data_IF_475410101682
#
_entry.id   IF_475410101682
#
_cell.length_a   1.000
_cell.length_b   1.000
_cell.length_c   1.000
_cell.angle_alpha   90.00
_cell.angle_beta   90.00
_cell.angle_gamma   90.00
#
_symmetry.space_group_name_H-M   'P 1'
#
loop_
_entity.id
_entity.type
_entity.pdbx_description
1 polymer ?
#
# COMPACT_ATOMS: atom_id res chain seq x y z
N UNK A 1 -29.60 -52.10 6.02
CA UNK A 1 -30.90 -52.16 6.95
C UNK A 1 -30.26 -50.76 8.15
N UNK A 2 -31.17 -49.81 7.72
CA UNK A 2 -30.58 -48.45 9.33
C UNK A 2 -31.32 -49.35 10.18
N UNK A 3 -30.44 -49.28 11.92
CA UNK A 3 -31.41 -48.71 13.01
C UNK A 3 -30.56 -47.90 13.56
N UNK A 4 -31.17 -46.39 13.35
CA UNK A 4 -30.79 -45.24 14.17
C UNK A 4 -31.91 -45.69 15.87
N UNK A 5 -32.14 -44.98 16.67
CA UNK A 5 -32.67 -44.84 17.27
C UNK A 5 -32.12 -44.44 19.42
N UNK A 6 -32.82 -43.28 19.45
CA UNK A 6 -32.34 -42.44 21.04
C UNK A 6 -32.99 -43.09 21.77
N UNK A 7 -32.65 -43.55 22.90
CA UNK A 7 -33.58 -42.96 24.55
C UNK A 7 -32.44 -42.99 25.40
N UNK A 8 -32.51 -42.32 26.75
CA UNK A 8 -33.56 -42.18 27.49
C UNK A 8 -33.10 -41.82 28.87
N UNK A 9 -33.35 -40.29 29.89
CA UNK A 9 -33.37 -40.31 30.92
C UNK A 9 -32.04 -40.04 32.08
N UNK A 10 -32.33 -39.15 33.01
CA UNK A 10 -33.31 -38.29 33.73
C UNK A 10 -32.45 -37.76 34.57
N UNK A 11 -33.36 -36.48 35.56
CA UNK A 11 -32.78 -35.37 36.45
C UNK A 11 -33.38 -35.84 38.20
N UNK A 12 -32.55 -35.63 38.77
CA UNK A 12 -32.62 -35.28 40.40
C UNK A 12 -31.75 -34.37 40.98
N UNK A 13 -31.78 -33.80 42.31
CA UNK A 13 -31.85 -32.93 42.98
C UNK A 13 -30.72 -32.98 44.53
N UNK A 14 -29.54 -32.17 44.48
CA UNK A 14 -29.57 -31.72 45.88
C UNK A 14 -28.50 -32.09 46.37
N UNK A 15 -26.95 -31.10 47.09
CA UNK A 15 -26.54 -31.22 48.04
C UNK A 15 -25.29 -31.58 48.21
N UNK A 16 -23.84 -31.45 48.58
CA UNK A 16 -23.27 -31.67 49.97
C UNK A 16 -21.95 -30.67 48.98
N UNK A 17 -21.74 -29.93 48.72
CA UNK A 17 -20.24 -28.80 49.02
C UNK A 17 -19.83 -28.67 50.62
N UNK A 18 -18.46 -29.64 50.90
CA UNK A 18 -17.57 -28.87 51.72
C UNK A 18 -16.68 -29.61 51.68
N UNK A 19 -15.26 -29.15 52.20
CA UNK A 19 -13.61 -29.78 52.56
C UNK A 19 -13.01 -29.30 51.04
N UNK A 20 -12.69 -28.20 50.78
CA UNK A 20 -11.42 -27.28 51.03
C UNK A 20 -10.47 -27.48 50.01
N UNK A 21 -9.71 -26.80 49.66
CA UNK A 21 -8.11 -26.81 48.56
C UNK A 21 -7.10 -26.86 48.72
N UNK A 22 -6.26 -27.73 48.27
CA UNK A 22 -4.50 -27.42 48.83
C UNK A 22 -3.96 -27.59 47.27
N UNK A 23 -3.10 -26.91 47.15
CA UNK A 23 -1.65 -26.81 46.12
C UNK A 23 -1.96 -27.84 44.81
N UNK A 24 -1.65 -26.57 43.81
CA UNK A 24 -0.46 -26.27 42.51
C UNK A 24 -1.01 -24.88 42.01
N UNK A 25 -0.08 -24.25 41.96
CA UNK A 25 0.22 -23.05 41.22
C UNK A 25 1.63 -23.80 40.30
N UNK A 26 1.13 -24.08 39.42
CA UNK A 26 1.78 -24.19 38.03
C UNK A 26 1.77 -23.81 36.87
N UNK A 27 2.61 -22.50 36.66
CA UNK A 27 2.98 -21.54 35.84
C UNK A 27 2.15 -21.74 34.36
N UNK A 28 1.91 -20.25 34.44
CA UNK A 28 1.73 -19.68 33.14
C UNK A 28 2.85 -20.08 32.27
N UNK A 29 2.69 -20.86 30.69
CA UNK A 29 2.93 -20.75 29.63
C UNK A 29 2.46 -21.15 27.96
N UNK A 30 1.28 -20.54 28.77
CA UNK A 30 0.52 -19.68 27.19
C UNK A 30 1.19 -18.44 26.39
N UNK A 31 2.52 -19.36 26.05
CA UNK A 31 2.56 -18.03 25.08
C UNK A 31 2.14 -17.33 24.23
N UNK A 32 1.38 -16.09 24.05
CA UNK A 32 1.01 -15.64 23.08
C UNK A 32 1.75 -15.05 22.51
N UNK A 33 2.06 -15.48 21.18
CA UNK A 33 3.27 -14.85 20.25
C UNK A 33 2.39 -14.02 20.20
N UNK A 34 2.24 -12.81 20.46
CA UNK A 34 1.49 -11.43 20.09
C UNK A 34 2.60 -10.80 19.03
N UNK A 35 2.16 -11.28 17.46
CA UNK A 35 2.41 -11.28 16.27
C UNK A 35 2.28 -9.60 16.22
N UNK A 36 2.64 -8.72 17.16
CA UNK A 36 2.24 -7.64 16.64
C UNK A 36 1.85 -7.09 14.69
N UNK A 37 0.61 -7.23 14.91
CA UNK A 37 0.19 -6.71 13.55
C UNK A 37 0.86 -4.84 13.41
N UNK A 38 2.17 -4.90 13.06
CA UNK A 38 2.21 -3.46 12.54
C UNK A 38 0.96 -3.08 11.34
N UNK A 39 0.24 -2.80 11.69
CA UNK A 39 -0.91 -1.92 10.67
C UNK A 39 -0.31 -0.85 9.80
N UNK A 40 0.04 -1.43 9.00
CA UNK A 40 0.75 -0.26 7.90
C UNK A 40 -0.37 0.51 7.67
N UNK A 41 0.10 1.49 8.09
CA UNK A 41 -0.56 2.75 8.08
C UNK A 41 -0.31 3.24 6.40
N UNK A 42 -1.53 3.63 5.61
CA UNK A 42 -1.46 4.16 4.71
C UNK A 42 -1.31 5.80 4.87
N UNK A 43 -0.84 6.12 4.06
CA UNK A 43 0.08 7.18 3.95
C UNK A 43 -0.02 7.54 1.97
N UNK A 44 -0.33 9.56 2.10
CA UNK A 44 -0.55 9.90 0.57
C UNK A 44 0.37 10.85 0.29
N UNK A 45 0.46 11.23 -1.07
CA UNK A 45 1.76 11.51 -1.61
C UNK A 45 1.30 12.64 -2.50
N UNK A 46 0.78 14.06 -2.71
CA UNK A 46 0.14 14.70 -3.49
C UNK A 46 0.84 15.21 -4.83
N UNK A 47 0.57 16.00 -5.81
CA UNK A 47 2.19 16.93 -6.13
C UNK A 47 0.67 17.22 -7.91
N UNK A 48 1.86 18.13 -8.84
CA UNK A 48 1.44 18.48 -10.08
C UNK A 48 2.03 18.13 -11.21
N UNK A 49 1.59 17.66 -12.16
CA UNK A 49 2.49 16.99 -13.20
C UNK A 49 2.02 18.37 -14.19
N UNK A 50 3.80 19.01 -13.86
CA UNK A 50 3.36 20.58 -15.33
C UNK A 50 3.92 19.80 -16.75
N UNK A 51 3.32 20.95 -17.35
CA UNK A 51 2.94 20.71 -18.90
C UNK A 51 2.49 21.91 -19.37
N UNK A 52 2.39 21.82 -20.74
CA UNK A 52 1.45 22.95 -21.43
C UNK A 52 0.97 22.39 -22.19
N UNK A 53 0.91 21.24 -22.52
CA UNK A 53 -0.25 20.51 -23.90
C UNK A 53 -1.30 19.71 -23.54
N UNK A 54 -2.71 19.54 -24.04
CA UNK A 54 -3.13 18.73 -23.97
C UNK A 54 -3.08 17.40 -24.04
N UNK A 55 -4.04 15.95 -23.34
CA UNK A 55 -3.89 14.77 -23.37
C UNK A 55 -4.68 14.54 -24.78
N UNK A 56 -4.26 13.35 -25.87
CA UNK A 56 -5.39 12.98 -26.35
C UNK A 56 -5.84 12.00 -25.92
N UNK A 57 -6.95 11.59 -26.96
CA UNK A 57 -8.00 10.15 -26.56
C UNK A 57 -7.09 9.06 -26.15
N UNK A 58 -7.07 7.92 -25.56
CA UNK A 58 -6.69 6.43 -25.04
C UNK A 58 -5.16 6.95 -24.78
N UNK A 59 -5.59 7.77 -23.53
CA UNK A 59 -4.08 7.87 -22.76
C UNK A 59 -4.14 7.51 -21.27
N UNK A 60 -3.18 6.63 -20.55
CA UNK A 60 -3.15 6.83 -19.54
C UNK A 60 -1.86 7.47 -18.74
N UNK A 61 -2.24 8.18 -17.70
CA UNK A 61 -0.92 8.78 -16.63
C UNK A 61 -0.83 7.75 -15.97
N UNK A 62 0.73 7.24 -15.84
CA UNK A 62 1.09 6.50 -14.37
C UNK A 62 2.11 7.38 -13.68
N UNK A 63 1.89 7.21 -12.13
CA UNK A 63 2.73 8.12 -11.21
C UNK A 63 3.17 6.87 -10.15
N UNK A 64 4.31 6.09 -10.24
CA UNK A 64 4.99 5.46 -9.47
C UNK A 64 6.08 6.35 -8.38
N UNK A 65 5.98 5.41 -6.97
CA UNK A 65 7.26 5.83 -6.39
C UNK A 65 8.16 5.00 -5.96
N UNK A 66 9.48 4.97 -6.37
CA UNK A 66 10.53 3.91 -6.35
C UNK A 66 11.80 4.49 -5.53
N UNK A 67 12.18 3.45 -4.88
CA UNK A 67 12.98 3.17 -4.12
C UNK A 67 14.65 3.14 -4.50
N UNK A 68 15.05 3.93 -4.62
CA UNK A 68 16.35 4.57 -5.58
C UNK A 68 17.52 4.40 -4.89
N UNK A 69 17.35 3.40 -3.75
CA UNK A 69 18.64 2.62 -2.88
C UNK A 69 18.49 1.46 -3.85
N UNK A 70 17.25 0.66 -3.80
CA UNK A 70 17.11 -0.21 -4.19
C UNK A 70 16.61 -0.75 -5.67
N UNK A 71 17.32 -0.28 -6.57
CA UNK A 71 17.41 -0.38 -7.94
C UNK A 71 16.37 -0.15 -8.69
N UNK A 72 15.96 1.27 -8.22
CA UNK A 72 14.58 1.97 -8.61
C UNK A 72 13.42 1.10 -8.57
N UNK A 73 12.98 0.10 -7.82
CA UNK A 73 12.19 -0.61 -7.34
C UNK A 73 10.90 0.21 -6.99
N UNK A 74 9.70 -0.16 -7.60
CA UNK A 74 8.43 0.58 -7.62
C UNK A 74 7.50 -0.12 -6.12
N UNK A 75 8.00 1.04 -5.17
CA UNK A 75 7.01 0.72 -4.11
C UNK A 75 5.46 1.13 -3.86
N UNK A 76 5.25 1.70 -4.71
CA UNK A 76 3.81 2.09 -5.07
C UNK A 76 3.82 2.67 -6.42
N UNK A 77 2.21 2.49 -7.02
CA UNK A 77 1.86 2.89 -8.28
C UNK A 77 0.54 3.43 -8.26
N UNK A 78 0.09 4.62 -8.83
CA UNK A 78 -1.43 5.49 -8.81
C UNK A 78 -1.06 5.17 -10.66
N UNK A 79 -2.26 5.14 -11.22
CA UNK A 79 -2.87 5.13 -12.59
C UNK A 79 -4.19 5.41 -12.88
N UNK A 80 -4.34 6.24 -13.55
CA UNK A 80 -6.00 6.97 -13.88
C UNK A 80 -6.02 7.66 -15.62
N UNK A 81 -7.17 7.01 -16.46
CA UNK A 81 -7.35 8.12 -17.94
C UNK A 81 -7.21 9.39 -17.72
N UNK A 82 -6.05 9.66 -18.94
CA UNK A 82 -6.05 10.83 -19.18
C UNK A 82 -6.69 11.49 -20.12
N UNK A 83 -8.00 10.59 -20.69
CA UNK A 83 -8.35 11.43 -21.84
C UNK A 83 -9.37 12.80 -22.10
N UNK A 84 -8.55 13.29 -22.93
CA UNK A 84 -9.32 15.25 -22.93
C UNK A 84 -8.59 15.81 -22.07
N UNK A 85 -7.49 15.41 -20.89
CA UNK A 85 -7.14 16.35 -19.94
C UNK A 85 -6.30 17.28 -20.61
N UNK A 86 -5.74 17.95 -20.01
CA UNK A 86 -4.85 19.33 -19.85
C UNK A 86 -4.13 19.39 -19.03
N UNK A 87 -2.28 19.66 -19.36
CA UNK A 87 -1.39 19.97 -18.39
C UNK A 87 -1.73 21.12 -17.56
N UNK A 88 -1.45 21.70 -16.23
CA UNK A 88 -1.33 21.22 -15.04
C UNK A 88 -2.40 19.91 -14.61
N UNK A 89 -1.46 19.00 -14.39
CA UNK A 89 -2.80 17.66 -13.61
C UNK A 89 -2.45 17.25 -12.24
N UNK A 90 -3.11 17.36 -11.30
CA UNK A 90 -2.55 16.89 -9.99
C UNK A 90 -2.72 15.27 -9.62
N UNK A 91 -2.28 14.63 -9.13
CA UNK A 91 -2.60 13.43 -8.36
C UNK A 91 -2.68 13.17 -7.05
N UNK A 92 -2.89 11.94 -6.60
CA UNK A 92 -2.91 11.80 -5.04
C UNK A 92 -2.10 9.95 -5.24
N UNK A 93 -0.88 9.43 -4.73
CA UNK A 93 -0.48 8.09 -4.71
C UNK A 93 -0.28 8.04 -3.18
N UNK A 94 -1.04 6.68 -3.00
CA UNK A 94 -1.13 6.04 -1.92
C UNK A 94 -0.25 4.80 -1.87
N UNK A 95 0.66 5.29 -0.91
CA UNK A 95 1.86 4.00 -0.41
C UNK A 95 1.62 4.10 1.26
N UNK A 96 1.95 2.07 1.32
CA UNK A 96 2.53 1.61 2.70
C UNK A 96 3.66 2.22 3.49
N UNK A 97 3.44 2.87 4.38
CA UNK A 97 4.23 2.82 5.73
C UNK A 97 5.22 2.11 5.97
N UNK A 98 5.10 0.73 5.77
CA UNK A 98 5.69 -0.32 5.77
C UNK A 98 6.66 -0.96 4.81
N UNK A 99 6.60 0.42 3.34
CA UNK A 99 7.88 -0.20 2.05
C UNK A 99 8.70 1.21 2.62
N UNK A 100 8.40 2.03 3.69
CA UNK A 100 9.41 2.74 4.04
C UNK A 100 10.52 2.33 4.44
N UNK A 101 11.92 2.30 4.30
CA UNK A 101 13.26 2.34 5.06
C UNK A 101 13.77 3.75 5.42
N UNK A 102 14.68 3.67 6.67
CA UNK A 102 14.74 4.54 7.09
C UNK A 102 16.81 4.69 6.18
N UNK A 103 17.28 5.80 5.92
CA UNK A 103 18.12 6.31 5.12
C UNK A 103 17.72 5.53 3.21
N UNK A 104 16.57 5.36 2.73
CA UNK A 104 16.35 5.29 1.62
C UNK A 104 15.99 6.23 1.06
N UNK A 105 16.52 6.48 -0.14
CA UNK A 105 15.99 7.41 -0.92
C UNK A 105 14.88 7.09 -1.70
N UNK A 106 13.74 8.05 -2.04
CA UNK A 106 12.48 7.51 -2.96
C UNK A 106 12.63 8.91 -3.76
N UNK A 107 11.69 8.32 -5.13
CA UNK A 107 12.08 9.16 -6.25
C UNK A 107 10.46 8.67 -6.64
N UNK A 108 9.51 10.41 -7.10
CA UNK A 108 8.04 10.01 -7.93
C UNK A 108 8.48 10.33 -9.16
N UNK A 109 8.13 9.41 -10.19
CA UNK A 109 8.42 9.07 -11.82
C UNK A 109 6.84 9.22 -12.02
N UNK A 110 6.62 9.61 -13.37
CA UNK A 110 5.38 10.30 -14.28
C UNK A 110 5.48 9.76 -15.17
N UNK A 111 4.85 8.66 -16.10
CA UNK A 111 4.67 8.47 -17.28
C UNK A 111 3.28 8.73 -17.92
N UNK A 112 3.18 9.63 -19.29
CA UNK A 112 2.32 9.45 -19.94
C UNK A 112 2.16 8.61 -21.28
N UNK A 113 1.31 7.22 -21.28
CA UNK A 113 1.75 6.27 -22.16
C UNK A 113 0.11 6.79 -23.10
N UNK A 114 0.33 6.66 -24.12
CA UNK A 114 -0.61 6.88 -25.82
C UNK A 114 -0.53 5.72 -26.20
N UNK A 115 -1.67 4.92 -26.55
CA UNK A 115 -1.95 4.07 -27.13
C UNK A 115 -0.50 2.71 -26.72
N UNK A 116 -0.03 2.73 -25.46
CA UNK A 116 0.95 1.56 -25.31
C UNK A 116 2.19 1.94 -25.36
N UNK A 117 2.40 3.29 -25.96
CA UNK A 117 3.62 4.04 -25.90
C UNK A 117 3.76 4.94 -24.78
N UNK A 118 5.60 4.69 -24.21
CA UNK A 118 5.99 6.45 -23.16
C UNK A 118 5.80 7.37 -24.29
N UNK A 119 4.78 8.54 -23.87
CA UNK A 119 4.94 9.66 -25.02
C UNK A 119 5.82 10.69 -24.02
N UNK A 120 5.57 11.12 -22.70
CA UNK A 120 5.99 11.97 -22.36
C UNK A 120 6.74 11.27 -20.78
N UNK A 121 7.63 11.61 -20.15
CA UNK A 121 8.38 11.56 -18.76
C UNK A 121 8.21 12.75 -18.02
N UNK A 122 8.37 12.14 -16.60
CA UNK A 122 8.73 13.50 -15.85
C UNK A 122 9.15 13.02 -14.55
N UNK A 123 9.94 13.38 -13.81
CA UNK A 123 10.22 13.05 -12.40
C UNK A 123 10.39 13.58 -11.67
N UNK A 124 10.56 13.46 -9.91
CA UNK A 124 11.13 14.44 -9.16
C UNK A 124 12.17 14.40 -8.58
N UNK A 125 13.05 15.15 -7.77
CA UNK A 125 13.86 15.14 -6.68
C UNK A 125 13.69 13.80 -5.64
N UNK A 126 14.84 13.11 -5.86
CA UNK A 126 14.89 11.92 -4.83
C UNK A 126 15.38 12.83 -3.38
N UNK A 127 14.59 12.13 -2.46
CA UNK A 127 14.25 12.36 -1.09
C UNK A 127 14.48 11.05 -0.01
N UNK A 128 14.62 11.02 0.94
CA UNK A 128 14.65 10.37 2.15
C UNK A 128 13.29 10.58 2.25
N UNK A 129 12.38 10.13 2.87
CA UNK A 129 10.80 10.28 3.40
C UNK A 129 10.55 10.15 4.72
N UNK A 130 10.40 10.84 5.44
CA UNK A 130 9.65 11.04 6.76
C UNK A 130 8.79 10.05 6.99
N UNK A 131 8.75 9.29 8.19
CA UNK A 131 7.44 8.60 8.37
C UNK A 131 6.30 8.74 9.05
N UNK A 132 6.48 10.21 9.50
CA UNK A 132 5.28 11.33 9.85
C UNK A 132 4.72 12.35 8.51
N UNK A 133 3.31 12.75 8.54
CA UNK A 133 2.69 12.95 7.29
C UNK A 133 3.75 14.75 6.63
N UNK A 134 4.84 14.77 5.96
CA UNK A 134 4.86 15.49 5.53
C UNK A 134 3.55 15.26 4.14
N UNK A 135 3.02 15.90 3.55
CA UNK A 135 2.88 16.16 2.67
C UNK A 135 3.56 16.60 1.24
N UNK A 136 4.35 15.46 0.76
CA UNK A 136 5.41 15.97 -0.12
C UNK A 136 4.59 16.67 -1.36
N UNK A 137 4.45 17.89 -1.22
CA UNK A 137 3.76 18.78 -2.63
C UNK A 137 5.12 18.94 -3.57
N UNK A 138 4.88 18.35 -4.48
CA UNK A 138 5.94 17.90 -5.76
C UNK A 138 5.30 18.51 -7.08
N UNK A 139 6.49 19.67 -7.66
CA UNK A 139 5.65 19.66 -9.13
C UNK A 139 6.94 18.62 -9.84
N UNK A 140 6.19 17.88 -10.91
CA UNK A 140 7.00 17.25 -11.61
C UNK A 140 6.56 17.75 -13.19
N UNK A 141 7.96 18.32 -13.78
CA UNK A 141 8.12 18.58 -15.02
C UNK A 141 8.27 17.65 -16.23
N UNK A 142 6.93 17.41 -16.91
CA UNK A 142 6.60 16.71 -18.01
C UNK A 142 7.00 17.14 -19.27
N UNK A 143 8.00 15.94 -19.84
CA UNK A 143 8.81 16.19 -21.23
C UNK A 143 8.95 15.34 -22.30
N UNK A 144 8.86 15.47 -23.47
CA UNK A 144 8.11 14.56 -24.66
C UNK A 144 9.64 14.03 -24.57
N UNK A 145 9.52 12.49 -24.77
CA UNK A 145 10.17 11.22 -25.28
C UNK A 145 10.60 11.19 -26.68
N UNK A 146 12.08 11.76 -26.48
CA UNK A 146 12.21 11.87 -28.08
C UNK A 146 12.59 11.02 -28.59
N UNK A 147 11.74 10.47 -29.65
CA UNK A 147 11.56 9.31 -30.27
C UNK A 147 13.30 8.78 -30.82
N UNK A 148 13.76 7.90 -30.72
CA UNK A 148 15.19 7.53 -31.13
C UNK A 148 14.96 7.40 -32.80
N UNK A 149 15.84 8.08 -33.82
CA UNK A 149 15.80 7.81 -34.87
C UNK A 149 16.31 6.60 -35.72
N UNK A 150 15.94 5.72 -35.90
CA UNK A 150 16.23 4.60 -36.42
C UNK A 150 16.53 5.16 -37.67
N UNK A 151 18.30 4.84 -38.16
CA UNK A 151 18.47 4.91 -38.88
C UNK A 151 19.11 3.87 -39.27
#
# INVERSE_FOLDING_TARGET
>A
MNIDIKLVMMKHNNQWYLLLPLLCVFLSSAGQAQAQRHESRIHHMTGTLLGDYPLPEHVFVVVTLNDQTQHDQVIAKYQFHGDGLTLPIDFQLAYSGANIRHNHRYRIQAEIVERGHVRYVGEGMAAELAPEPSVYDGQIQMTLVKSASSH
#
